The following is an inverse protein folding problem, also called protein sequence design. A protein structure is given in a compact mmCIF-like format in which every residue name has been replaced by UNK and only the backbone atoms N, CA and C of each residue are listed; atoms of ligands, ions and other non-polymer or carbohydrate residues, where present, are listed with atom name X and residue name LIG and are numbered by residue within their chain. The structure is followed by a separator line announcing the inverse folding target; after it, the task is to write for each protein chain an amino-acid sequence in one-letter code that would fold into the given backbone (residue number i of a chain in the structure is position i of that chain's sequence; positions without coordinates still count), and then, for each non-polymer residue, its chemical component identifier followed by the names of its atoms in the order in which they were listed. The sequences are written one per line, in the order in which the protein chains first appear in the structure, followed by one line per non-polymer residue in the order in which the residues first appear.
data_IF_414749420531
#
_entry.id   IF_414749420531
#
_cell.length_a   1.000
_cell.length_b   1.000
_cell.length_c   1.000
_cell.angle_alpha   90.00
_cell.angle_beta   90.00
_cell.angle_gamma   90.00
#
_symmetry.space_group_name_H-M   'P 1'
#
loop_
_entity.id
_entity.type
_entity.pdbx_description
1 polymer ?
#
# COMPACT_ATOMS: atom_id res chain seq x y z
N UNK A 1 -26.45 13.74 -17.83
CA UNK A 1 -26.00 12.47 -17.26
C UNK A 1 -24.45 12.69 -17.08
N UNK A 2 -23.83 12.89 -18.10
CA UNK A 2 -21.84 12.93 -17.40
C UNK A 2 -21.48 13.97 -16.39
N UNK A 3 -22.22 15.00 -16.35
CA UNK A 3 -22.39 16.04 -15.51
C UNK A 3 -22.41 15.86 -13.98
N UNK A 4 -23.49 14.67 -13.97
CA UNK A 4 -23.95 14.76 -12.70
C UNK A 4 -22.77 13.67 -12.09
N UNK A 5 -22.12 12.57 -12.54
CA UNK A 5 -21.53 11.52 -12.42
C UNK A 5 -19.96 12.40 -12.28
N UNK A 6 -19.63 12.99 -13.08
CA UNK A 6 -18.03 13.67 -12.79
C UNK A 6 -18.68 14.83 -11.51
N UNK A 7 -19.35 15.79 -11.22
CA UNK A 7 -19.60 15.83 -9.46
C UNK A 7 -19.31 15.01 -8.36
N UNK A 8 -19.76 14.13 -8.35
CA UNK A 8 -19.59 12.73 -7.75
C UNK A 8 -18.42 13.08 -7.54
N UNK A 9 -17.46 12.30 -8.80
CA UNK A 9 -15.80 11.74 -8.81
C UNK A 9 -15.46 13.16 -7.75
N UNK A 10 -15.23 14.50 -8.84
CA UNK A 10 -14.84 15.66 -8.04
C UNK A 10 -14.80 15.46 -6.22
N UNK A 11 -16.34 15.49 -5.97
CA UNK A 11 -16.66 15.69 -4.81
C UNK A 11 -15.76 14.67 -3.82
N UNK A 12 -15.47 13.69 -3.59
CA UNK A 12 -14.46 12.67 -3.21
C UNK A 12 -13.21 12.59 -3.77
N UNK A 13 -12.71 13.57 -4.95
CA UNK A 13 -11.69 13.19 -4.81
C UNK A 13 -10.56 14.42 -5.21
N UNK A 14 -11.07 15.56 -5.21
CA UNK A 14 -11.07 16.78 -5.35
C UNK A 14 -9.86 17.50 -3.90
N UNK A 15 -10.66 17.06 -2.93
CA UNK A 15 -10.14 17.51 -1.66
C UNK A 15 -9.00 16.66 -1.03
N UNK A 16 -7.87 17.10 -1.40
CA UNK A 16 -6.38 16.45 -0.87
C UNK A 16 -6.62 16.08 0.85
N UNK A 17 -6.95 16.90 1.40
CA UNK A 17 -7.07 17.23 3.01
C UNK A 17 -8.46 15.60 3.64
N UNK A 18 -8.55 15.47 2.35
CA UNK A 18 -10.17 14.88 3.18
C UNK A 18 -9.95 13.54 2.11
N UNK A 19 -9.18 13.02 1.92
CA UNK A 19 -8.94 11.76 0.72
C UNK A 19 -8.65 10.28 1.50
N UNK A 20 -10.00 9.74 1.59
CA UNK A 20 -9.97 8.50 2.03
C UNK A 20 -9.04 7.01 1.75
N UNK A 21 -7.90 7.11 2.46
CA UNK A 21 -6.58 6.56 2.18
C UNK A 21 -7.37 4.85 1.86
N UNK A 22 -7.90 4.69 2.58
CA UNK A 22 -8.76 3.13 2.47
C UNK A 22 -8.72 2.66 1.08
N UNK A 23 -9.19 3.34 0.36
CA UNK A 23 -9.23 2.78 -1.45
C UNK A 23 -7.64 2.34 -1.83
N UNK A 24 -7.04 3.77 -1.41
CA UNK A 24 -5.62 3.43 -1.80
C UNK A 24 -4.76 1.79 -0.99
N UNK A 25 -5.49 1.58 0.55
CA UNK A 25 -4.90 0.65 0.62
C UNK A 25 -5.43 -0.72 0.68
N UNK A 26 -6.59 -0.37 0.04
CA UNK A 26 -7.59 -1.86 -0.83
C UNK A 26 -6.84 -2.29 -1.99
N UNK A 27 -6.03 -1.32 -2.77
CA UNK A 27 -5.32 -1.25 -4.08
C UNK A 27 -3.70 -2.00 -3.22
N UNK A 28 -3.13 -1.16 -1.90
CA UNK A 28 -2.06 -1.69 -1.77
C UNK A 28 -1.91 -2.89 -1.42
N UNK A 29 -2.76 -3.69 -0.44
CA UNK A 29 -3.06 -4.93 0.03
C UNK A 29 -3.78 -5.70 -0.97
N UNK A 30 -3.64 -5.40 -1.76
CA UNK A 30 -3.68 -6.64 -2.96
C UNK A 30 -2.34 -6.54 -3.82
N UNK A 31 -1.74 -7.97 -3.81
CA UNK A 31 -0.32 -8.11 -3.76
C UNK A 31 0.23 -8.42 -5.52
N UNK A 32 -1.13 -7.45 -6.31
CA UNK A 32 -0.11 -7.58 -7.75
C UNK A 32 -0.37 -6.22 -7.91
N UNK A 33 -0.49 -5.30 -6.65
CA UNK A 33 -0.40 -3.74 -6.86
C UNK A 33 0.31 -3.81 -5.79
N UNK A 34 1.52 -2.45 -5.70
CA UNK A 34 2.36 -1.83 -4.89
C UNK A 34 2.08 -0.41 -4.67
N UNK A 35 2.75 0.29 -4.21
CA UNK A 35 2.83 1.30 -3.57
C UNK A 35 3.26 2.36 -4.67
N UNK A 36 4.02 1.96 -5.60
CA UNK A 36 4.35 2.72 -7.02
C UNK A 36 3.56 3.15 -7.97
N UNK A 37 2.17 2.01 -7.75
CA UNK A 37 0.76 2.04 -8.62
C UNK A 37 -0.21 2.79 -7.77
N UNK A 38 -0.03 3.30 -6.70
CA UNK A 38 -0.59 4.31 -5.76
C UNK A 38 -0.22 5.21 -6.34
N UNK A 39 0.79 5.67 -5.89
CA UNK A 39 1.85 6.93 -6.43
C UNK A 39 1.55 7.63 -7.71
N UNK A 40 1.75 6.60 -8.90
CA UNK A 40 1.24 6.45 -10.20
C UNK A 40 -0.18 7.24 -10.36
N UNK A 41 -1.04 6.92 -9.89
CA UNK A 41 -2.19 6.94 -9.41
C UNK A 41 -2.65 8.30 -9.02
N UNK A 42 -2.29 8.60 -7.95
CA UNK A 42 -1.81 9.79 -7.55
C UNK A 42 -1.60 10.69 -8.11
N UNK A 43 -0.38 10.80 -9.13
CA UNK A 43 0.80 11.79 -9.71
C UNK A 43 -0.50 12.17 -11.01
N UNK A 44 -0.98 11.48 -11.74
CA UNK A 44 -2.17 11.14 -12.58
C UNK A 44 -3.17 12.14 -12.24
N UNK A 45 -3.60 12.35 -11.09
CA UNK A 45 -5.24 12.70 -10.54
C UNK A 45 -4.49 13.84 -10.43
N UNK A 46 -3.73 14.26 -9.39
CA UNK A 46 -3.23 15.31 -8.51
C UNK A 46 -1.79 16.43 -9.06
N UNK A 47 -1.41 15.29 -9.55
CA UNK A 47 0.35 16.59 -10.05
C UNK A 47 1.19 15.48 -9.02
N UNK A 48 2.28 16.03 -9.69
CA UNK A 48 3.51 15.16 -8.59
C UNK A 48 4.15 15.53 -7.20
N UNK A 49 3.68 17.58 -7.45
CA UNK A 49 4.24 17.93 -6.42
C UNK A 49 3.22 17.17 -4.81
N UNK A 50 1.98 17.28 -4.96
CA UNK A 50 0.88 17.23 -3.99
C UNK A 50 1.06 15.92 -3.68
N UNK A 51 1.46 14.99 -4.88
CA UNK A 51 1.45 13.40 -4.59
C UNK A 51 2.80 13.03 -4.27
N UNK A 52 3.84 13.32 -4.13
CA UNK A 52 4.79 13.09 -3.04
C UNK A 52 4.54 13.45 -1.36
N UNK A 53 3.29 14.80 -1.19
CA UNK A 53 3.20 14.97 0.31
C UNK A 53 2.23 14.08 0.86
N UNK A 54 0.99 14.06 -0.45
CA UNK A 54 0.05 12.21 0.09
C UNK A 54 0.67 11.45 0.15
N UNK A 55 1.35 10.90 -0.73
CA UNK A 55 2.03 9.68 -0.81
C UNK A 55 2.82 9.18 0.68
N UNK A 56 3.36 10.29 1.06
CA UNK A 56 3.81 9.79 2.42
C UNK A 56 3.13 9.93 3.39
N UNK A 57 1.87 10.53 3.89
CA UNK A 57 0.99 10.87 4.54
C UNK A 57 0.00 9.29 4.33
N UNK A 58 0.00 8.74 3.42
CA UNK A 58 -0.35 7.23 3.04
C UNK A 58 0.61 5.91 3.73
N UNK A 59 1.92 6.26 2.99
CA UNK A 59 2.61 5.51 3.55
C UNK A 59 2.18 5.72 5.02
N UNK A 60 2.84 6.30 5.79
CA UNK A 60 2.49 6.45 6.97
C UNK A 60 1.60 5.68 7.66
N UNK A 61 0.25 6.40 7.14
CA UNK A 61 -0.81 5.77 7.69
C UNK A 61 -0.71 4.38 7.31
N UNK A 62 -0.49 3.58 6.52
CA UNK A 62 -0.57 2.34 6.05
C UNK A 62 0.39 1.27 7.16
N UNK A 63 1.35 2.13 7.02
CA UNK A 63 2.39 1.14 8.45
C UNK A 63 2.26 1.45 10.26
N UNK A 64 1.73 2.78 10.17
CA UNK A 64 0.73 2.56 11.50
C UNK A 64 -0.61 1.65 11.34
N UNK A 65 -1.46 1.27 10.85
CA UNK A 65 -2.62 0.34 10.64
C UNK A 65 -1.76 -1.05 10.85
N UNK A 66 -0.50 -1.32 10.09
CA UNK A 66 -0.03 -2.84 9.48
C UNK A 66 0.53 -2.47 11.36
N UNK A 67 1.34 -1.57 11.89
CA UNK A 67 1.85 -1.75 13.10
C UNK A 67 1.19 -2.16 14.16
N UNK A 68 -0.21 -1.23 14.33
CA UNK A 68 -1.24 -1.80 15.49
C UNK A 68 -1.59 -3.08 15.33
N UNK A 69 -2.23 -3.30 13.85
CA UNK A 69 -2.26 -5.02 13.61
C UNK A 69 -1.26 -5.78 14.25
N UNK A 70 0.05 -5.91 13.88
CA UNK A 70 1.03 -6.86 14.61
C UNK A 70 0.63 -6.70 15.53
N UNK A 71 1.16 -5.77 16.70
CA UNK A 71 0.98 -5.84 18.19
C UNK A 71 -0.26 -6.28 18.58
N UNK A 72 -1.68 -6.11 18.16
CA UNK A 72 -2.70 -6.96 18.77
C UNK A 72 -2.65 -7.93 18.65
N UNK A 73 -2.10 -8.54 16.97
CA UNK A 73 -1.99 -10.37 17.08
C UNK A 73 -0.91 -10.78 18.08
N UNK A 74 0.38 -9.94 17.95
CA UNK A 74 1.33 -10.22 19.36
C UNK A 74 0.63 -10.47 20.74
N UNK A 75 0.01 -9.56 21.40
CA UNK A 75 -0.47 -9.01 22.29
C UNK A 75 -1.49 -10.31 22.60
N UNK A 76 -2.25 -11.25 21.86
CA UNK A 76 -3.10 -12.13 22.04
C UNK A 76 -4.41 -11.45 22.26
N UNK A 77 -4.14 -10.40 21.85
CA UNK A 77 -6.37 -9.68 21.89
C UNK A 77 -6.90 -10.24 20.58
N UNK A 78 -6.01 -10.64 19.35
CA UNK A 78 -7.02 -11.33 18.00
C UNK A 78 -6.56 -12.44 18.16
N UNK A 79 -6.08 -13.12 19.19
CA UNK A 79 -5.77 -14.68 19.29
C UNK A 79 -7.50 -15.05 19.59
N UNK A 80 -8.09 -14.68 19.92
CA UNK A 80 -8.98 -14.81 20.75
C UNK A 80 -10.36 -15.31 19.39
N UNK A 81 -10.32 -16.54 19.09
CA UNK A 81 -11.53 -17.17 18.50
C UNK A 81 -12.88 -16.17 18.41
N UNK A 82 -13.59 -15.95 18.17
CA UNK A 82 -15.16 -15.14 18.42
C UNK A 82 -16.30 -16.33 18.73
N UNK A 83 -15.45 -17.51 18.45
CA UNK A 83 -16.72 -18.61 18.55
C UNK A 83 -16.10 -20.02 19.67
N UNK A 84 -15.46 -19.92 20.18
CA UNK A 84 -15.22 -20.91 21.72
C UNK A 84 -15.50 -21.01 22.55
N UNK A 85 -16.75 -21.08 22.65
CA UNK A 85 -17.48 -21.65 24.07
C UNK A 85 -16.40 -22.27 24.72
N UNK A 86 -15.92 -22.47 25.86
CA UNK A 86 -15.26 -22.94 27.15
C UNK A 86 -14.65 -24.63 26.65
N UNK A 87 -13.34 -24.74 26.91
CA UNK A 87 -13.12 -26.21 27.45
C UNK A 87 -11.62 -26.17 27.28
N UNK A 88 -11.01 -25.85 28.47
CA UNK A 88 -9.56 -25.89 29.15
C UNK A 88 -9.03 -27.15 28.89
N UNK A 89 -7.59 -26.78 28.26
CA UNK A 89 -6.45 -27.49 28.66
C UNK A 89 -5.59 -27.62 28.07
N UNK A 90 -4.39 -27.62 28.59
CA UNK A 90 -3.23 -28.10 27.59
C UNK A 90 -1.54 -26.71 27.57
N UNK A 91 -0.86 -26.76 27.99
CA UNK A 91 0.09 -25.75 27.37
C UNK A 91 1.22 -26.73 26.66
N UNK A 92 1.81 -26.11 25.71
CA UNK A 92 2.98 -25.93 25.38
C UNK A 92 2.74 -25.79 23.81
N UNK A 93 3.52 -24.63 23.76
CA UNK A 93 4.12 -24.20 22.22
C UNK A 93 5.67 -23.30 22.08
N UNK A 94 6.56 -23.87 21.60
CA UNK A 94 7.91 -23.31 21.40
C UNK A 94 7.56 -21.91 20.43
N UNK A 95 8.45 -20.73 20.85
CA UNK A 95 8.20 -19.73 20.31
C UNK A 95 9.20 -19.77 18.75
N UNK A 96 8.33 -19.91 17.78
CA UNK A 96 8.33 -19.67 16.57
C UNK A 96 8.79 -17.86 15.95
N UNK A 97 10.06 -17.60 16.52
CA UNK A 97 10.08 -15.92 16.03
C UNK A 97 9.53 -16.16 14.28
N UNK A 98 8.26 -15.82 14.13
CA UNK A 98 7.79 -15.36 13.41
C UNK A 98 8.63 -14.46 12.46
N UNK A 99 9.05 -13.78 10.94
CA UNK A 99 9.50 -12.59 10.49
C UNK A 99 8.43 -11.98 10.70
N UNK A 100 8.81 -10.47 10.83
CA UNK A 100 7.74 -9.09 11.32
C UNK A 100 7.27 -9.16 9.61
N UNK A 101 5.86 -9.24 9.87
CA UNK A 101 5.10 -9.25 8.91
C UNK A 101 5.24 -7.74 7.97
N UNK A 102 5.83 -7.16 8.62
CA UNK A 102 6.48 -5.45 8.36
C UNK A 102 7.27 -5.22 7.49
N UNK A 103 8.56 -6.52 8.01
CA UNK A 103 9.58 -6.64 7.10
C UNK A 103 9.26 -7.20 6.15
N UNK A 104 8.77 -8.30 5.83
CA UNK A 104 8.77 -9.20 4.62
C UNK A 104 7.79 -7.92 3.78
N UNK A 105 6.76 -7.35 3.68
CA UNK A 105 5.88 -6.72 3.01
C UNK A 105 6.93 -5.12 2.75
N UNK A 106 7.90 -4.72 3.33
CA UNK A 106 8.56 -3.62 3.12
C UNK A 106 9.58 -4.18 1.83
N UNK A 107 10.27 -5.36 3.01
CA UNK A 107 11.21 -5.84 1.30
C UNK A 107 10.62 -6.66 0.21
N UNK A 108 9.19 -6.92 -0.22
CA UNK A 108 9.10 -7.57 -1.12
C UNK A 108 8.37 -5.87 -2.05
N UNK A 109 7.72 -5.30 -1.43
CA UNK A 109 7.63 -3.81 -2.19
C UNK A 109 8.48 -3.06 -2.44
N UNK A 110 9.79 -2.53 -1.82
CA UNK A 110 10.85 -1.89 -1.71
C UNK A 110 11.38 -3.19 -3.03
N UNK A 111 11.96 -3.86 -2.92
CA UNK A 111 12.49 -4.95 -4.63
C UNK A 111 11.61 -5.30 -5.88
N UNK A 112 10.62 -4.89 -5.72
CA UNK A 112 9.71 -4.97 -6.60
C UNK A 112 9.84 -3.62 -7.31
N UNK A 113 9.58 -2.62 -6.37
CA UNK A 113 9.23 -0.87 -7.31
C UNK A 113 10.80 -0.77 -7.71
N UNK A 114 11.58 -1.11 -7.02
CA UNK A 114 12.96 -0.87 -7.73
C UNK A 114 13.30 -1.76 -9.02
N UNK A 115 12.62 -2.69 -8.88
CA UNK A 115 12.89 -3.49 -10.69
C UNK A 115 12.14 -2.74 -11.60
N UNK A 116 10.81 -2.46 -11.17
CA UNK A 116 9.93 -1.66 -12.04
C UNK A 116 10.11 -0.26 -12.44
N UNK A 117 11.04 0.27 -11.84
CA UNK A 117 11.54 1.98 -12.02
C UNK A 117 12.96 1.86 -12.82
N UNK A 118 13.31 0.66 -12.61
CA UNK A 118 14.67 0.70 -13.46
C UNK A 118 14.63 0.41 -14.94
N UNK A 119 13.34 -0.66 -14.85
CA UNK A 119 12.88 -1.02 -16.24
C UNK A 119 12.32 -0.12 -17.28
N UNK A 120 11.48 0.92 -16.23
CA UNK A 120 11.30 2.02 -17.00
C UNK A 120 12.86 3.21 -17.38
N UNK A 121 13.42 3.16 -16.84
CA UNK A 121 14.69 4.08 -16.60
C UNK A 121 14.86 3.38 -18.40
N UNK A 122 15.49 1.74 -18.17
CA UNK A 122 15.96 1.31 -19.28
C UNK A 122 15.38 1.51 -20.59
N UNK A 123 13.81 1.19 -20.72
CA UNK A 123 12.81 1.37 -22.08
C UNK A 123 13.20 3.33 -22.34
N UNK A 124 13.05 4.00 -21.24
CA UNK A 124 13.12 5.41 -22.16
C UNK A 124 14.86 5.67 -22.49
N UNK A 125 16.00 5.02 -22.16
CA UNK A 125 17.42 5.37 -22.51
C UNK A 125 17.17 4.59 -23.80
N UNK A 126 16.59 3.45 -23.99
CA UNK A 126 16.51 2.49 -25.18
C UNK A 126 15.97 3.70 -26.55
N UNK A 127 14.68 4.35 -25.83
CA UNK A 127 14.01 4.93 -26.88
C UNK A 127 14.93 6.55 -26.99
N UNK A 128 15.33 7.23 -26.20
CA UNK A 128 16.46 8.09 -26.68
C UNK A 128 17.59 7.70 -27.57
N UNK A 129 18.09 6.50 -27.42
CA UNK A 129 18.95 6.50 -28.40
C UNK A 129 18.40 5.91 -30.17
N UNK A 130 17.28 5.31 -29.69
CA UNK A 130 16.91 4.68 -30.79
C UNK A 130 16.52 5.70 -31.70
N UNK A 131 15.78 6.93 -31.34
CA UNK A 131 16.00 8.55 -31.97
C UNK A 131 17.31 9.02 -32.49
N UNK A 132 17.77 8.90 -31.87
CA UNK A 132 19.29 9.63 -32.41
C UNK A 132 19.76 8.95 -34.04
N UNK A 133 19.61 7.65 -33.78
CA UNK A 133 20.06 6.85 -35.09
C UNK A 133 19.11 6.56 -36.29
N UNK A 134 17.65 7.40 -35.93
CA UNK A 134 16.99 7.62 -37.39
C UNK A 134 17.02 9.10 -37.50
#
# INVERSE_FOLDING_TARGET
MVVKMKEKWDKYWENLDKLNFLIFFAMILDPRCKFGLAEFALEEMFGEEKTRIISRKMKNKFFELVNEYSERFNNGQLKRNPFEISGSSGSHASSMQSPSVSRALVVDVSFGTRRAIENINKRSRYLVLKARQS
#
